data_IF_713640963987
#
_entry.id   IF_713640963987
#
_cell.length_a   1.000
_cell.length_b   1.000
_cell.length_c   1.000
_cell.angle_alpha   90.00
_cell.angle_beta   90.00
_cell.angle_gamma   90.00
#
_symmetry.space_group_name_H-M   'P 1'
#
loop_
_entity.id
_entity.type
_entity.pdbx_description
1 polymer ?
#
# COMPACT_ATOMS: atom_id res chain seq x y z
N UNK A 1 14.74 29.41 1.84
CA UNK A 1 15.81 28.56 0.83
C UNK A 1 15.14 27.74 -0.24
N UNK A 2 15.22 27.96 -1.49
CA UNK A 2 14.67 27.02 -2.54
C UNK A 2 15.53 25.97 -3.18
N UNK A 3 15.16 24.76 -2.63
CA UNK A 3 15.54 23.52 -3.09
C UNK A 3 15.61 23.47 -4.76
N UNK A 4 16.18 23.40 -5.44
CA UNK A 4 16.36 23.12 -6.77
C UNK A 4 16.79 21.27 -7.00
N UNK A 5 16.07 20.59 -8.00
CA UNK A 5 16.58 19.29 -8.93
C UNK A 5 16.29 19.22 -9.51
N UNK A 6 17.50 18.36 -10.27
CA UNK A 6 17.16 17.59 -11.86
C UNK A 6 16.17 16.51 -11.77
N UNK A 7 15.94 16.46 -13.41
CA UNK A 7 15.35 15.48 -13.69
C UNK A 7 15.28 14.04 -13.10
N UNK A 8 14.58 13.51 -12.22
CA UNK A 8 14.75 12.29 -11.35
C UNK A 8 15.65 12.37 -10.19
N UNK A 9 16.05 13.48 -10.10
CA UNK A 9 16.90 13.64 -8.52
C UNK A 9 15.64 13.34 -7.41
N UNK A 10 16.88 12.68 -6.54
CA UNK A 10 15.71 12.42 -5.07
C UNK A 10 15.66 13.48 -4.63
N UNK A 11 14.41 13.75 -3.88
CA UNK A 11 14.14 15.47 -2.90
C UNK A 11 14.56 14.98 -1.51
N UNK A 12 14.16 13.24 -1.06
CA UNK A 12 14.80 13.54 0.08
C UNK A 12 14.08 11.95 0.44
N UNK A 13 14.65 11.19 1.19
CA UNK A 13 14.19 9.53 1.97
C UNK A 13 13.78 9.74 3.94
N UNK A 14 12.56 9.25 3.48
CA UNK A 14 12.16 9.49 5.18
C UNK A 14 12.08 7.79 5.62
N UNK A 15 13.44 7.53 6.02
CA UNK A 15 13.44 6.93 7.31
C UNK A 15 12.93 6.18 8.42
N UNK A 16 11.41 6.29 8.40
CA UNK A 16 10.77 5.37 9.01
C UNK A 16 9.72 4.64 8.49
N UNK A 17 9.76 3.69 8.57
CA UNK A 17 9.14 2.28 7.78
C UNK A 17 7.98 3.37 7.48
N UNK A 18 7.94 2.64 6.01
CA UNK A 18 6.63 3.32 4.93
C UNK A 18 5.16 2.63 5.10
N UNK A 19 4.42 3.37 5.93
CA UNK A 19 3.59 2.41 6.54
C UNK A 19 2.41 2.66 5.26
N UNK A 20 1.35 2.12 5.01
CA UNK A 20 0.61 2.34 3.55
C UNK A 20 -0.69 1.88 4.33
N UNK A 21 -1.44 2.39 4.83
CA UNK A 21 -2.83 2.51 5.63
C UNK A 21 -3.75 2.24 3.96
N UNK A 22 -4.67 1.04 3.76
CA UNK A 22 -5.29 0.63 2.57
C UNK A 22 -6.62 0.72 3.22
N UNK A 23 -7.61 1.11 2.32
CA UNK A 23 -8.98 1.42 2.45
C UNK A 23 -10.15 0.90 1.73
N UNK A 24 -10.81 0.15 1.60
CA UNK A 24 -11.73 -0.51 0.52
C UNK A 24 -13.31 -0.15 1.29
N UNK A 25 -14.00 0.59 0.18
CA UNK A 25 -15.61 1.00 0.67
C UNK A 25 -16.08 -0.55 1.07
N UNK A 26 -16.79 -0.43 2.34
CA UNK A 26 -17.55 -1.53 3.45
C UNK A 26 -18.41 -2.62 2.03
N UNK A 27 -17.83 -3.83 2.51
CA UNK A 27 -17.99 -5.24 1.60
C UNK A 27 -17.39 -5.02 0.07
N UNK A 28 -16.78 -4.11 -0.33
CA UNK A 28 -16.16 -4.55 -1.75
C UNK A 28 -14.84 -5.30 -1.94
N UNK A 29 -14.38 -5.47 -1.11
CA UNK A 29 -13.05 -6.38 -1.06
C UNK A 29 -12.92 -7.25 0.42
N UNK A 30 -12.66 -8.49 -0.31
CA UNK A 30 -12.88 -9.77 0.51
C UNK A 30 -10.70 -10.02 0.74
N UNK A 31 -10.54 -9.77 2.58
CA UNK A 31 -9.13 -9.88 2.59
C UNK A 31 -8.46 -11.48 2.69
N UNK A 32 -7.50 -11.54 2.25
CA UNK A 32 -7.11 -12.85 1.99
C UNK A 32 -6.43 -13.64 3.86
N UNK A 33 -7.26 -14.64 3.76
CA UNK A 33 -6.86 -15.54 5.33
C UNK A 33 -5.22 -15.18 5.39
N UNK A 34 -5.61 -15.32 6.93
CA UNK A 34 -3.90 -14.83 7.72
C UNK A 34 -2.89 -14.05 7.64
N UNK A 35 -4.20 -12.99 7.30
CA UNK A 35 -3.30 -11.51 7.19
C UNK A 35 -3.52 -10.74 8.52
N UNK A 36 -2.43 -11.30 9.62
CA UNK A 36 -2.37 -10.77 10.89
C UNK A 36 -1.61 -9.72 11.33
N UNK A 37 -1.62 -9.08 12.48
CA UNK A 37 -0.41 -8.46 12.99
C UNK A 37 1.29 -9.07 13.10
N UNK A 38 1.86 -8.66 12.51
CA UNK A 38 3.22 -8.97 12.18
C UNK A 38 3.04 -10.38 11.32
N UNK A 39 2.27 -10.51 10.47
CA UNK A 39 2.51 -11.16 8.99
C UNK A 39 3.19 -10.39 8.30
N UNK A 40 4.36 -11.01 7.85
CA UNK A 40 5.34 -10.91 6.72
C UNK A 40 4.48 -10.44 5.76
N UNK A 41 4.69 -9.77 4.68
CA UNK A 41 4.65 -9.60 3.03
C UNK A 41 5.24 -9.16 2.42
N UNK A 42 5.34 -9.88 1.02
CA UNK A 42 6.31 -9.59 0.14
C UNK A 42 5.65 -8.25 -1.12
N UNK A 43 6.62 -7.81 -2.08
CA UNK A 43 6.20 -7.34 -2.95
C UNK A 43 5.52 -7.90 -3.95
N UNK A 44 4.27 -7.73 -4.45
CA UNK A 44 3.45 -8.19 -5.39
C UNK A 44 2.31 -9.41 -4.99
N UNK A 45 2.77 -9.26 -3.70
CA UNK A 45 1.61 -10.70 -3.08
C UNK A 45 -0.04 -9.90 -2.86
N UNK A 46 -0.54 -10.58 -3.40
CA UNK A 46 -1.83 -10.16 -3.06
C UNK A 46 -2.67 -10.03 -1.88
N UNK A 47 -2.88 -9.18 -1.39
CA UNK A 47 -3.30 -9.05 0.14
C UNK A 47 -5.45 -9.39 -0.29
N UNK A 48 -6.40 -9.17 -1.11
CA UNK A 48 -7.52 -9.56 -1.30
C UNK A 48 -7.51 -9.88 -2.80
N UNK A 49 -9.11 -10.11 -2.81
CA UNK A 49 -9.67 -9.66 -3.95
C UNK A 49 -10.84 -9.18 -3.87
N UNK A 50 -10.77 -8.55 -4.79
CA UNK A 50 -12.35 -7.50 -5.30
C UNK A 50 -12.98 -8.31 -5.26
N UNK A 51 -14.73 -8.15 -4.53
CA UNK A 51 -15.96 -8.61 -5.12
C UNK A 51 -16.44 -8.12 -6.30
N UNK A 52 -17.14 -9.20 -6.57
CA UNK A 52 -17.63 -8.27 -8.39
C UNK A 52 -18.34 -7.59 -7.62
N UNK A 53 -18.75 -6.54 -8.51
CA UNK A 53 -19.61 -5.24 -8.06
C UNK A 53 -21.46 -6.12 -8.88
N UNK A 54 -21.89 -6.37 -7.76
CA UNK A 54 -23.58 -6.69 -8.34
C UNK A 54 -24.22 -5.16 -9.34
N UNK A 55 -24.59 -5.32 -9.94
CA UNK A 55 -25.13 -4.61 -11.33
C UNK A 55 -26.45 -4.05 -10.31
#
# INVERSE_FOLDING_TARGET
RSVKLESGAEMGRFNMGSTVIVLAAKGSLQWRKGLEPGTAVKMGEALGQWRARSE
#
